data_IF_829386877243
#
_entry.id   IF_829386877243
#
_cell.length_a   1.000
_cell.length_b   1.000
_cell.length_c   1.000
_cell.angle_alpha   90.00
_cell.angle_beta   90.00
_cell.angle_gamma   90.00
#
_symmetry.space_group_name_H-M   'P 1'
#
loop_
_entity.id
_entity.type
_entity.pdbx_description
1 polymer ?
#
# COMPACT_ATOMS: atom_id res chain seq x y z
N UNK A 1 -9.95 27.91 14.68
CA UNK A 1 -10.84 28.88 13.62
C UNK A 1 -12.49 28.03 14.13
N UNK A 2 -13.11 28.71 13.57
CA UNK A 2 -14.38 27.06 13.24
C UNK A 2 -13.94 26.63 12.90
N UNK A 3 -14.37 25.51 12.83
CA UNK A 3 -14.57 24.23 11.86
C UNK A 3 -15.01 24.52 10.32
N UNK A 4 -15.84 25.47 10.16
CA UNK A 4 -16.11 26.19 8.97
C UNK A 4 -14.76 27.00 8.31
N UNK A 5 -14.28 28.14 9.06
CA UNK A 5 -13.31 28.64 8.62
C UNK A 5 -11.78 27.75 8.48
N UNK A 6 -11.76 26.56 8.81
CA UNK A 6 -10.79 25.63 8.74
C UNK A 6 -11.00 25.13 7.51
N UNK A 7 -12.33 24.33 7.00
CA UNK A 7 -12.33 23.78 5.91
C UNK A 7 -12.48 25.17 4.82
N UNK A 8 -12.97 26.21 4.43
CA UNK A 8 -12.56 27.69 3.88
C UNK A 8 -11.63 27.24 3.41
N UNK A 9 -10.10 27.44 4.54
CA UNK A 9 -8.70 27.01 4.02
C UNK A 9 -8.38 26.22 3.53
N UNK A 10 -8.87 25.38 3.82
CA UNK A 10 -8.43 23.64 2.76
C UNK A 10 -8.87 23.45 1.32
N UNK A 11 -10.05 24.57 1.08
CA UNK A 11 -10.86 24.81 -0.30
C UNK A 11 -10.08 25.31 -0.76
N UNK A 12 -9.77 26.83 -0.58
CA UNK A 12 -8.61 27.56 -1.00
C UNK A 12 -7.63 27.14 -1.47
N UNK A 13 -6.75 26.16 -0.37
CA UNK A 13 -5.63 25.94 -0.86
C UNK A 13 -5.59 24.98 -2.05
N UNK A 14 -6.63 24.21 -1.88
CA UNK A 14 -7.09 23.15 -3.14
C UNK A 14 -7.15 23.82 -4.59
N UNK A 15 -7.98 25.00 -4.11
CA UNK A 15 -8.21 25.88 -5.35
C UNK A 15 -7.28 26.97 -5.79
N UNK A 16 -6.34 27.17 -5.03
CA UNK A 16 -5.09 27.68 -5.86
C UNK A 16 -4.06 26.70 -6.42
N UNK A 17 -4.30 25.29 -6.33
CA UNK A 17 -3.66 24.61 -7.26
C UNK A 17 -4.25 23.96 -7.97
N UNK A 18 -5.87 23.86 -8.51
CA UNK A 18 -6.68 23.51 -9.39
C UNK A 18 -7.72 24.36 -8.93
N UNK A 19 -8.50 25.51 -10.13
CA UNK A 19 -9.56 26.40 -10.27
C UNK A 19 -10.64 25.27 -10.51
N UNK A 20 -10.40 24.14 -10.88
CA UNK A 20 -11.92 23.19 -11.25
C UNK A 20 -11.08 21.77 -10.45
N UNK A 21 -12.19 21.17 -10.57
CA UNK A 21 -12.43 19.72 -9.59
C UNK A 21 -13.23 18.54 -10.32
N UNK A 22 -12.87 17.56 -10.28
CA UNK A 22 -13.60 16.62 -10.99
C UNK A 22 -14.83 16.05 -9.62
N UNK A 23 -15.70 15.66 -9.71
CA UNK A 23 -16.95 15.04 -9.56
C UNK A 23 -16.99 14.19 -8.00
N UNK A 24 -15.94 13.81 -8.24
CA UNK A 24 -14.72 12.74 -7.28
C UNK A 24 -14.16 13.12 -6.08
N UNK A 25 -13.38 14.21 -6.79
CA UNK A 25 -12.72 15.27 -5.91
C UNK A 25 -13.74 15.91 -5.05
N UNK A 26 -15.23 16.58 -5.80
CA UNK A 26 -15.78 16.85 -5.20
C UNK A 26 -16.96 15.76 -3.51
N UNK A 27 -16.95 14.64 -4.37
CA UNK A 27 -17.58 14.05 -3.43
C UNK A 27 -16.46 13.65 -1.90
N UNK A 28 -14.90 13.34 -2.37
CA UNK A 28 -13.87 13.44 -1.70
C UNK A 28 -13.44 14.52 -0.82
N UNK A 29 -13.73 15.80 -1.17
CA UNK A 29 -14.25 16.83 -0.48
C UNK A 29 -15.31 16.98 1.05
N UNK A 30 -16.69 16.51 0.20
CA UNK A 30 -17.67 16.62 0.63
C UNK A 30 -17.92 15.65 2.27
N UNK A 31 -16.78 14.33 1.66
CA UNK A 31 -16.96 13.54 2.79
C UNK A 31 -15.41 13.96 3.89
N UNK A 32 -14.58 14.53 3.63
CA UNK A 32 -13.69 15.16 4.43
C UNK A 32 -14.60 16.54 4.95
N UNK A 33 -15.22 17.31 4.73
CA UNK A 33 -16.12 18.05 5.18
C UNK A 33 -16.98 17.85 6.57
N UNK A 34 -17.97 16.65 6.17
CA UNK A 34 -18.86 15.58 6.66
C UNK A 34 -17.45 15.12 8.32
N UNK A 35 -16.58 14.21 8.02
CA UNK A 35 -15.76 13.34 8.76
C UNK A 35 -14.96 14.52 9.47
N UNK A 36 -13.83 15.45 9.01
CA UNK A 36 -13.26 15.54 9.96
C UNK A 36 -13.43 17.29 10.28
N UNK A 37 -14.66 18.02 9.79
CA UNK A 37 -15.30 19.16 10.13
C UNK A 37 -16.42 19.06 10.92
N UNK A 38 -17.33 18.06 10.59
CA UNK A 38 -18.68 17.87 11.02
C UNK A 38 -19.41 18.43 10.70
N UNK A 39 -19.20 19.29 9.44
CA UNK A 39 -20.32 19.51 8.49
C UNK A 39 -21.21 19.07 7.86
N UNK A 40 -22.58 19.30 7.82
CA UNK A 40 -23.40 18.57 7.07
C UNK A 40 -22.99 18.49 5.25
N UNK A 41 -23.39 17.82 4.68
CA UNK A 41 -23.48 17.54 2.93
C UNK A 41 -23.92 19.05 2.45
N UNK A 42 -24.63 19.58 2.99
CA UNK A 42 -25.58 20.70 2.46
C UNK A 42 -24.50 21.77 2.43
N UNK A 43 -23.95 22.24 4.03
CA UNK A 43 -23.16 23.74 4.23
C UNK A 43 -21.54 23.45 3.41
N UNK A 44 -21.23 21.97 3.17
CA UNK A 44 -20.20 21.96 2.30
C UNK A 44 -20.36 21.77 1.31
N UNK A 45 -21.27 21.61 0.42
CA UNK A 45 -21.87 21.75 -0.66
C UNK A 45 -21.75 23.95 -1.11
N UNK A 46 -22.26 24.24 -0.02
CA UNK A 46 -22.53 25.51 -0.15
C UNK A 46 -21.34 26.32 -0.11
N UNK A 47 -20.13 25.81 0.63
CA UNK A 47 -18.79 26.38 0.83
C UNK A 47 -18.33 25.99 -0.40
N UNK A 48 -18.41 24.73 -1.18
CA UNK A 48 -17.88 24.06 -2.45
C UNK A 48 -18.13 25.27 -3.49
N UNK A 49 -19.66 25.63 -3.52
CA UNK A 49 -20.09 26.22 -4.90
C UNK A 49 -19.41 27.97 -4.59
N UNK A 50 -19.62 28.58 -3.22
CA UNK A 50 -19.31 29.87 -3.02
C UNK A 50 -18.00 30.39 -2.91
N UNK A 51 -16.89 28.75 -3.17
CA UNK A 51 -15.93 29.20 -3.20
C UNK A 51 -15.22 29.45 -4.34
N UNK A 52 -15.90 29.11 -5.56
CA UNK A 52 -16.13 29.35 -6.80
C UNK A 52 -15.28 28.03 -7.45
N UNK A 53 -15.06 27.13 -6.70
CA UNK A 53 -14.62 25.92 -7.40
C UNK A 53 -15.49 25.04 -8.16
N UNK A 54 -14.71 25.26 -9.85
CA UNK A 54 -15.44 24.74 -11.10
C UNK A 54 -15.88 23.49 -11.36
N UNK A 55 -16.77 22.61 -10.90
CA UNK A 55 -16.65 21.08 -10.64
C UNK A 55 -16.69 20.77 -12.34
N UNK A 56 -16.38 20.02 -13.23
CA UNK A 56 -15.97 19.70 -14.32
C UNK A 56 -17.00 18.55 -14.70
N UNK A 57 -17.71 18.45 -15.63
CA UNK A 57 -19.57 17.89 -16.11
C UNK A 57 -19.88 16.17 -15.43
N UNK A 58 -20.31 16.53 -15.03
CA UNK A 58 -20.67 15.52 -14.00
C UNK A 58 -20.82 13.45 -14.65
N UNK A 59 -20.34 13.16 -13.46
CA UNK A 59 -19.47 11.78 -13.79
C UNK A 59 -20.19 10.90 -13.04
N UNK A 60 -21.28 10.34 -13.68
CA UNK A 60 -21.82 8.79 -12.77
C UNK A 60 -20.98 8.12 -13.01
N UNK A 61 -20.56 7.22 -11.96
CA UNK A 61 -19.21 6.64 -11.42
C UNK A 61 -20.59 5.13 -12.38
N UNK A 62 -21.45 5.20 -12.48
CA UNK A 62 -22.02 3.96 -13.10
C UNK A 62 -22.73 3.93 -14.61
N UNK A 63 -22.62 5.34 -14.90
CA UNK A 63 -22.83 5.93 -16.54
C UNK A 63 -21.01 5.83 -17.31
N UNK A 64 -20.08 5.74 -16.34
CA UNK A 64 -18.76 5.49 -16.28
C UNK A 64 -18.59 3.86 -16.91
N UNK A 65 -19.20 3.04 -16.45
CA UNK A 65 -19.13 1.38 -16.61
C UNK A 65 -20.32 1.02 -17.37
N UNK A 66 -21.00 2.03 -18.08
CA UNK A 66 -22.18 1.46 -18.73
C UNK A 66 -23.23 1.10 -18.33
N UNK A 67 -23.33 1.67 -17.02
CA UNK A 67 -24.11 0.36 -15.97
C UNK A 67 -25.17 1.09 -15.65
N UNK A 68 -25.99 0.57 -15.24
CA UNK A 68 -27.80 1.80 -14.76
C UNK A 68 -27.53 1.03 -12.86
N UNK A 69 -27.71 2.23 -11.87
CA UNK A 69 -28.42 2.52 -10.76
C UNK A 69 -29.42 1.35 -10.62
N UNK A 70 -30.77 1.21 -11.52
CA UNK A 70 -31.38 0.33 -11.33
C UNK A 70 -31.12 -0.63 -11.21
N UNK A 71 -30.97 -1.01 -12.29
CA UNK A 71 -30.23 -2.32 -12.98
C UNK A 71 -29.68 -3.27 -11.86
N UNK A 72 -28.73 -2.30 -10.92
CA UNK A 72 -27.59 -2.95 -9.85
C UNK A 72 -28.03 -2.82 -8.21
N UNK A 73 -29.17 -1.63 -7.67
CA UNK A 73 -29.80 -1.78 -6.68
C UNK A 73 -30.37 -2.79 -6.14
N UNK A 74 -30.95 -3.82 -6.74
CA UNK A 74 -31.42 -4.78 -5.96
C UNK A 74 -31.00 -5.86 -6.20
N UNK A 75 -29.52 -5.98 -7.11
CA UNK A 75 -28.64 -7.64 -7.17
C UNK A 75 -28.14 -7.60 -5.86
N UNK A 76 -27.79 -8.85 -5.34
CA UNK A 76 -27.09 -9.06 -4.50
C UNK A 76 -25.09 -8.51 -4.83
N UNK A 77 -24.17 -8.88 -4.04
CA UNK A 77 -23.08 -7.96 -4.08
C UNK A 77 -22.18 -8.86 -4.84
N UNK A 78 -22.26 -10.34 -5.35
CA UNK A 78 -21.59 -10.71 -6.05
C UNK A 78 -21.78 -10.51 -7.56
N UNK A 79 -23.59 -10.52 -7.82
CA UNK A 79 -23.74 -9.84 -9.16
C UNK A 79 -23.58 -8.45 -9.54
N UNK A 80 -23.17 -7.89 -8.20
CA UNK A 80 -22.97 -5.99 -8.72
C UNK A 80 -21.17 -6.39 -8.91
N UNK A 81 -20.22 -6.98 -8.23
CA UNK A 81 -19.48 -7.12 -8.86
C UNK A 81 -18.55 -7.96 -10.19
N UNK A 82 -19.31 -8.72 -10.21
CA UNK A 82 -19.16 -10.00 -11.61
C UNK A 82 -19.61 -8.57 -13.00
N UNK A 83 -20.67 -8.33 -12.85
CA UNK A 83 -21.07 -7.07 -13.36
C UNK A 83 -19.98 -5.88 -13.77
N UNK A 84 -19.67 -5.17 -12.68
CA UNK A 84 -18.47 -4.09 -12.38
C UNK A 84 -17.59 -4.58 -13.31
N UNK A 85 -17.18 -5.86 -12.87
CA UNK A 85 -15.29 -6.05 -13.56
C UNK A 85 -15.89 -6.80 -14.87
N UNK A 86 -16.90 -7.26 -15.39
CA UNK A 86 -16.95 -7.31 -16.87
C UNK A 86 -16.96 -6.25 -17.79
N UNK A 87 -17.58 -5.48 -17.16
CA UNK A 87 -17.93 -4.15 -17.66
C UNK A 87 -17.20 -3.18 -17.78
N UNK A 88 -16.07 -3.11 -17.02
CA UNK A 88 -14.62 -2.17 -16.56
C UNK A 88 -13.45 -2.72 -17.32
N UNK A 89 -13.62 -4.44 -17.08
CA UNK A 89 -12.76 -5.06 -18.43
C UNK A 89 -12.79 -4.75 -19.65
N UNK A 90 -14.19 -4.52 -20.32
CA UNK A 90 -14.60 -4.18 -21.64
C UNK A 90 -14.15 -2.95 -21.72
N UNK A 91 -14.48 -2.19 -21.03
CA UNK A 91 -14.33 -0.81 -21.39
C UNK A 91 -12.85 -0.04 -21.33
N UNK A 92 -11.92 -0.85 -20.39
CA UNK A 92 -10.50 -0.74 -20.02
C UNK A 92 -10.25 -1.40 -21.20
N UNK A 93 -10.13 -2.36 -21.92
CA UNK A 93 -9.59 -3.18 -23.27
C UNK A 93 -10.08 -1.98 -24.84
N UNK A 94 -11.26 -1.84 -24.84
CA UNK A 94 -11.49 -0.71 -25.86
C UNK A 94 -10.69 0.62 -25.40
N UNK A 95 -10.36 1.07 -24.12
CA UNK A 95 -9.40 2.49 -23.75
C UNK A 95 -8.14 1.66 -24.35
N UNK A 96 -7.44 0.67 -24.03
CA UNK A 96 -6.25 0.04 -24.46
C UNK A 96 -6.06 0.31 -26.17
N UNK A 97 -7.19 -0.13 -26.49
CA UNK A 97 -7.18 -0.29 -28.52
C UNK A 97 -6.82 1.04 -28.67
N UNK A 98 -7.24 2.09 -28.40
CA UNK A 98 -7.85 3.45 -28.93
C UNK A 98 -6.52 4.38 -29.37
N UNK A 99 -5.40 4.02 -28.06
CA UNK A 99 -4.18 4.07 -28.74
C UNK A 99 -3.13 5.59 -28.54
N UNK A 100 -4.18 5.89 -27.92
CA UNK A 100 -3.99 7.46 -27.03
C UNK A 100 -4.69 8.26 -27.83
N UNK A 101 -5.45 8.19 -28.41
CA UNK A 101 -6.48 9.15 -29.16
C UNK A 101 -7.19 9.81 -27.87
N UNK A 102 -7.29 11.39 -27.75
CA UNK A 102 -8.07 12.00 -26.75
C UNK A 102 -10.02 11.24 -27.19
N UNK A 103 -10.36 10.99 -26.43
CA UNK A 103 -12.24 10.32 -26.34
C UNK A 103 -12.92 11.75 -26.77
N UNK A 104 -13.88 11.58 -26.92
CA UNK A 104 -14.67 12.86 -27.52
C UNK A 104 -15.27 14.01 -26.97
N UNK A 105 -15.58 13.29 -25.16
CA UNK A 105 -15.74 14.04 -24.04
C UNK A 105 -14.34 14.91 -24.01
N UNK A 106 -13.60 15.05 -24.59
CA UNK A 106 -11.95 15.65 -24.12
C UNK A 106 -10.70 15.00 -23.81
N UNK A 107 -11.47 13.96 -22.56
CA UNK A 107 -10.56 13.28 -21.74
C UNK A 107 -9.04 12.56 -22.51
N UNK A 108 -8.42 12.60 -21.89
CA UNK A 108 -6.83 11.51 -22.78
C UNK A 108 -7.71 10.22 -22.18
N UNK A 109 -6.87 9.41 -22.44
CA UNK A 109 -6.56 8.16 -22.30
C UNK A 109 -6.37 7.33 -21.31
N UNK A 110 -5.24 8.17 -20.06
CA UNK A 110 -5.29 8.09 -18.87
C UNK A 110 -6.49 8.73 -18.05
N UNK A 111 -6.63 9.75 -18.48
CA UNK A 111 -8.39 10.38 -17.63
C UNK A 111 -8.90 9.76 -17.62
N UNK A 112 -9.22 8.65 -18.97
CA UNK A 112 -10.55 7.45 -18.96
C UNK A 112 -10.50 6.62 -18.04
N UNK A 113 -9.21 5.74 -18.13
CA UNK A 113 -8.82 4.80 -17.29
C UNK A 113 -8.95 5.11 -15.90
N UNK A 114 -8.37 6.21 -15.60
CA UNK A 114 -8.41 6.17 -14.21
C UNK A 114 -9.64 6.34 -13.30
N UNK A 115 -10.76 6.84 -14.46
CA UNK A 115 -12.16 7.50 -13.69
C UNK A 115 -12.67 5.38 -14.21
N UNK A 116 -12.50 4.68 -14.80
CA UNK A 116 -13.24 3.08 -14.70
C UNK A 116 -12.19 2.45 -13.94
N UNK A 117 -11.39 2.70 -13.51
CA UNK A 117 -10.68 1.59 -12.19
C UNK A 117 -11.28 2.35 -11.02
N UNK A 118 -11.67 4.05 -10.69
CA UNK A 118 -12.13 4.33 -9.57
C UNK A 118 -13.80 3.87 -9.77
N UNK A 119 -14.30 3.85 -10.62
CA UNK A 119 -15.96 3.63 -10.57
C UNK A 119 -15.94 1.96 -10.42
N UNK A 120 -14.82 0.93 -10.87
CA UNK A 120 -14.93 -0.26 -10.74
C UNK A 120 -14.44 0.01 -8.97
N UNK A 121 -13.26 0.37 -8.31
CA UNK A 121 -12.93 -0.11 -7.09
C UNK A 121 -14.87 0.73 -5.87
N UNK A 122 -15.08 1.71 -6.50
CA UNK A 122 -16.42 2.56 -5.50
C UNK A 122 -17.60 1.21 -5.78
N UNK A 123 -17.86 0.55 -6.84
CA UNK A 123 -19.00 -0.14 -7.22
C UNK A 123 -18.79 -1.34 -6.49
N UNK A 124 -17.55 -2.10 -6.43
CA UNK A 124 -17.66 -3.61 -6.16
C UNK A 124 -17.58 -3.48 -4.82
N UNK A 125 -17.15 -2.49 -3.77
CA UNK A 125 -17.17 -2.54 -2.32
C UNK A 125 -18.79 -2.38 -1.96
N UNK A 126 -19.44 -2.59 -1.77
CA UNK A 126 -20.71 -2.65 -0.60
C UNK A 126 -21.10 -1.40 -0.08
N UNK A 127 -20.06 -1.16 1.22
CA UNK A 127 -19.72 0.24 1.44
C UNK A 127 -19.75 1.24 1.33
N UNK A 128 -18.38 1.61 0.55
CA UNK A 128 -18.17 2.45 -0.91
C UNK A 128 -19.48 2.26 -1.27
N UNK A 129 -19.72 1.75 -1.73
CA UNK A 129 -21.06 1.73 -3.30
C UNK A 129 -22.33 2.50 -2.40
N UNK A 130 -22.89 2.15 -1.11
CA UNK A 130 -24.08 2.38 -0.39
C UNK A 130 -23.72 3.80 -0.08
N UNK A 131 -22.60 4.33 0.22
CA UNK A 131 -22.06 5.22 0.72
C UNK A 131 -21.89 6.42 -0.26
N UNK A 132 -21.64 6.22 -1.61
CA UNK A 132 -21.52 6.89 -2.94
C UNK A 132 -23.13 6.95 -3.59
N UNK A 133 -23.91 5.99 -2.88
CA UNK A 133 -25.84 6.28 -3.47
C UNK A 133 -26.40 7.40 -2.69
N UNK A 134 -25.75 6.94 -1.65
CA UNK A 134 -26.35 8.08 -0.15
C UNK A 134 -25.96 9.57 -0.71
N UNK A 135 -24.85 9.78 -1.01
CA UNK A 135 -24.32 11.08 -1.31
C UNK A 135 -24.84 11.75 -2.64
N UNK A 136 -24.91 10.85 -3.59
CA UNK A 136 -25.57 11.03 -5.23
C UNK A 136 -26.92 11.35 -4.76
N UNK A 137 -27.43 10.55 -3.64
CA UNK A 137 -29.37 10.78 -2.98
C UNK A 137 -29.47 12.32 -2.26
N UNK A 138 -28.48 12.67 -2.07
CA UNK A 138 -28.47 14.09 -1.02
C UNK A 138 -28.02 15.15 -2.09
N UNK A 139 -27.32 14.83 -2.72
CA UNK A 139 -26.92 16.41 -4.18
C UNK A 139 -28.25 16.57 -4.54
N UNK A 140 -28.80 15.12 -5.51
CA UNK A 140 -29.73 15.59 -6.00
C UNK A 140 -31.09 16.10 -5.04
N UNK A 141 -31.32 15.96 -4.26
CA UNK A 141 -32.18 16.60 -3.13
C UNK A 141 -31.89 18.18 -2.95
N UNK A 142 -30.89 18.47 -3.39
CA UNK A 142 -30.11 20.18 -3.13
C UNK A 142 -30.66 20.06 -4.44
N UNK A 143 -30.83 19.97 -5.27
CA UNK A 143 -31.51 20.36 -6.97
C UNK A 143 -32.55 20.44 -6.85
N UNK A 144 -33.45 19.75 -6.61
CA UNK A 144 -34.62 19.58 -6.68
C UNK A 144 -35.13 20.93 -6.32
N UNK A 145 -36.25 21.73 -6.87
CA UNK A 145 -36.95 22.99 -6.14
C UNK A 145 -37.97 22.34 -5.49
N UNK A 146 -38.51 23.16 -4.44
CA UNK A 146 -39.31 22.94 -3.45
C UNK A 146 -40.85 23.14 -4.16
N UNK A 147 -41.33 21.94 -5.36
CA UNK A 147 -42.31 22.82 -6.14
C UNK A 147 -42.80 21.06 -6.25
N UNK A 148 -42.90 20.15 -5.88
CA UNK A 148 -43.74 18.95 -5.90
C UNK A 148 -43.91 18.31 -4.60
N UNK A 149 -44.87 18.56 -3.45
CA UNK A 149 -44.80 18.05 -2.21
C UNK A 149 -46.69 18.06 -2.25
N UNK A 150 -47.69 17.65 -2.90
CA UNK A 150 -48.79 17.25 -2.53
C UNK A 150 -49.17 15.75 -2.37
N UNK A 151 -49.09 15.55 -0.80
CA UNK A 151 -49.70 14.30 -0.43
C UNK A 151 -50.62 13.81 -1.19
N UNK A 152 -50.37 12.09 -1.13
CA UNK A 152 -51.21 11.69 0.37
C UNK A 152 -50.95 10.72 0.77
N UNK A 153 -51.22 11.25 2.21
CA UNK A 153 -51.32 10.24 3.61
C UNK A 153 -52.04 8.89 2.22
N UNK A 154 -51.26 7.49 3.71
CA UNK A 154 -51.80 6.31 3.63
C UNK A 154 -51.52 5.38 5.40
N UNK A 155 -52.57 5.55 6.22
CA UNK A 155 -52.29 5.31 7.47
C UNK A 155 -52.22 3.69 7.32
N UNK A 156 -51.19 3.13 8.11
CA UNK A 156 -51.68 1.78 8.65
C UNK A 156 -51.47 1.70 10.16
N UNK A 157 -52.37 0.53 10.49
CA UNK A 157 -53.27 0.46 11.67
C UNK A 157 -51.96 -0.80 12.33
N UNK A 158 -51.83 -0.74 13.79
CA UNK A 158 -51.51 -2.19 14.00
C UNK A 158 -51.96 -3.34 14.16
N UNK A 159 -52.01 -4.39 14.62
CA UNK A 159 -51.96 -5.33 14.98
C UNK A 159 -51.10 -6.63 15.16
N UNK A 160 -51.25 -8.22 15.88
CA UNK A 160 -50.45 -8.06 16.65
C UNK A 160 -50.20 -10.14 17.15
N UNK A 161 -49.46 -10.78 17.24
CA UNK A 161 -49.62 -12.64 17.64
C UNK A 161 -50.12 -13.39 16.55
N UNK A 162 -49.66 -14.61 16.97
CA UNK A 162 -49.46 -15.60 17.73
C UNK A 162 -48.13 -17.00 17.03
N UNK A 163 -47.35 -17.92 18.11
CA UNK A 163 -47.28 -18.78 18.29
C UNK A 163 -46.71 -19.82 17.46
N UNK A 164 -45.62 -20.59 17.58
CA UNK A 164 -45.49 -22.02 18.07
C UNK A 164 -44.95 -23.37 17.80
N UNK A 165 -43.91 -23.64 17.80
CA UNK A 165 -43.48 -25.04 17.22
C UNK A 165 -41.94 -25.20 17.13
N UNK A 166 -41.22 -26.15 18.26
CA UNK A 166 -39.97 -26.96 17.86
C UNK A 166 -40.31 -27.99 17.91
N UNK A 167 -39.37 -29.24 18.02
CA UNK A 167 -37.94 -29.82 17.99
C UNK A 167 -37.09 -30.16 17.07
N UNK A 168 -35.85 -29.84 17.58
CA UNK A 168 -34.65 -31.16 17.38
C UNK A 168 -34.99 -32.16 17.55
N UNK A 169 -34.03 -33.25 17.57
CA UNK A 169 -32.67 -33.58 18.49
C UNK A 169 -31.81 -34.62 17.82
N UNK A 170 -30.36 -34.47 18.31
CA UNK A 170 -29.49 -35.64 18.60
C UNK A 170 -28.13 -36.02 17.55
N UNK A 171 -27.24 -35.63 18.14
CA UNK A 171 -25.81 -36.43 18.02
C UNK A 171 -25.99 -38.13 17.65
N UNK A 172 -24.77 -37.96 16.97
CA UNK A 172 -23.46 -39.28 17.68
C UNK A 172 -22.82 -39.91 16.31
N UNK A 173 -21.24 -40.01 16.27
CA UNK A 173 -20.56 -41.31 16.83
C UNK A 173 -19.15 -41.49 15.53
N UNK A 174 -18.12 -41.70 15.89
CA UNK A 174 -16.78 -42.39 14.94
C UNK A 174 -17.37 -43.94 15.07
N UNK A 175 -16.11 -44.15 14.60
CA UNK A 175 -14.68 -44.67 14.16
C UNK A 175 -14.44 -45.57 12.74
N UNK A 176 -13.12 -45.48 12.67
CA UNK A 176 -11.95 -46.04 12.69
C UNK A 176 -10.51 -46.01 11.60
N UNK A 177 -9.42 -45.94 12.26
CA UNK A 177 -8.16 -45.81 11.70
C UNK A 177 -7.71 -46.68 10.67
N UNK A 178 -6.44 -46.43 9.59
CA UNK A 178 -5.45 -47.13 8.90
C UNK A 178 -4.71 -46.06 9.10
N UNK A 179 -3.09 -46.89 9.78
CA UNK A 179 -1.58 -46.90 9.76
C UNK A 179 -0.96 -46.31 8.31
N UNK A 180 -0.09 -45.62 8.21
CA UNK A 180 0.94 -45.48 7.63
C UNK A 180 1.98 -44.78 7.85
N UNK A 181 3.59 -45.07 8.63
CA UNK A 181 4.48 -44.73 8.66
C UNK A 181 4.93 -43.13 8.52
N UNK A 182 6.15 -42.65 9.80
CA UNK A 182 6.82 -41.87 10.02
C UNK A 182 7.15 -41.26 9.31
N UNK A 183 7.11 -40.00 9.05
CA UNK A 183 7.85 -38.72 8.68
C UNK A 183 8.40 -37.68 9.86
N UNK A 184 9.53 -37.16 10.17
CA UNK A 184 9.49 -36.47 11.58
C UNK A 184 9.24 -35.22 10.95
N UNK A 185 7.57 -34.65 11.59
CA UNK A 185 7.19 -33.27 11.42
C UNK A 185 7.60 -32.45 12.78
N UNK A 186 8.60 -31.56 12.21
CA UNK A 186 9.00 -30.58 13.48
C UNK A 186 7.70 -29.53 13.81
N UNK A 187 7.54 -29.81 14.78
CA UNK A 187 6.52 -29.18 15.61
C UNK A 187 7.76 -27.61 16.00
N UNK A 188 7.21 -26.17 15.03
CA UNK A 188 7.30 -24.93 15.53
C UNK A 188 6.22 -25.02 16.22
N UNK A 189 6.46 -24.54 17.55
CA UNK A 189 5.58 -23.97 18.21
C UNK A 189 4.59 -22.91 17.56
N UNK A 190 3.47 -22.46 17.73
CA UNK A 190 2.92 -21.39 17.55
C UNK A 190 3.08 -20.14 18.35
N UNK A 191 3.95 -19.35 17.76
CA UNK A 191 4.41 -18.08 18.48
C UNK A 191 3.35 -17.00 19.23
N UNK A 192 2.77 -17.25 20.69
CA UNK A 192 1.95 -16.49 21.07
C UNK A 192 2.28 -15.07 20.74
N UNK A 193 1.17 -14.29 20.30
CA UNK A 193 0.82 -13.13 20.50
C UNK A 193 0.74 -12.63 21.56
N UNK A 194 1.96 -11.08 22.07
CA UNK A 194 2.11 -10.60 23.03
C UNK A 194 1.62 -9.29 22.29
N UNK A 195 0.60 -8.34 23.13
CA UNK A 195 0.65 -6.82 22.99
C UNK A 195 1.62 -6.00 22.28
N UNK A 196 1.16 -5.10 22.00
CA UNK A 196 2.92 -4.18 21.05
C UNK A 196 3.45 -3.85 22.45
N UNK A 197 4.49 -4.13 22.95
CA UNK A 197 5.33 -3.38 23.63
C UNK A 197 5.77 -1.72 23.20
N UNK A 198 5.33 -1.00 24.81
CA UNK A 198 5.47 -0.03 24.95
C UNK A 198 6.71 0.92 24.30
N UNK A 199 6.99 0.62 22.89
CA UNK A 199 8.38 0.52 22.49
C UNK A 199 8.95 2.67 22.25
N UNK A 200 10.08 2.72 23.05
CA UNK A 200 10.89 3.97 23.27
C UNK A 200 11.61 3.49 22.17
N UNK A 201 11.49 2.83 20.72
CA UNK A 201 11.79 2.79 19.58
C UNK A 201 11.42 3.89 18.71
N UNK A 202 12.50 5.62 18.76
CA UNK A 202 11.70 6.57 17.61
C UNK A 202 11.68 6.02 16.56
N UNK A 203 10.73 5.63 15.52
CA UNK A 203 10.68 4.60 14.41
C UNK A 203 10.02 6.09 13.09
N UNK A 204 10.56 7.47 13.13
CA UNK A 204 10.21 8.38 11.88
C UNK A 204 9.70 7.87 10.83
N UNK A 205 8.22 7.67 10.48
CA UNK A 205 7.85 7.67 9.52
C UNK A 205 7.16 8.43 8.42
N UNK A 206 7.20 8.69 7.18
CA UNK A 206 6.49 9.71 6.18
C UNK A 206 5.68 8.95 5.95
N UNK A 207 4.52 10.14 5.27
CA UNK A 207 3.22 9.27 4.79
C UNK A 207 3.30 9.50 3.20
N UNK A 208 3.36 8.24 2.66
CA UNK A 208 3.64 8.11 1.54
C UNK A 208 1.97 8.10 0.75
N UNK A 209 1.79 9.34 0.22
CA UNK A 209 0.00 9.91 -0.56
C UNK A 209 -0.32 7.94 -1.12
N UNK A 210 -1.90 8.13 -0.67
CA UNK A 210 -2.32 7.18 -2.24
C UNK A 210 -2.25 8.28 -3.55
N UNK A 211 -2.29 7.25 -4.72
CA UNK A 211 -2.04 7.64 -5.83
C UNK A 211 -1.34 6.85 -6.83
N UNK A 212 -1.64 6.84 -8.23
CA UNK A 212 -1.14 5.95 -9.52
C UNK A 212 0.16 6.27 -9.18
N UNK A 213 1.10 5.65 -9.43
CA UNK A 213 2.72 6.16 -9.94
C UNK A 213 2.99 5.05 -11.39
N UNK A 214 3.90 5.26 -11.89
CA UNK A 214 4.60 4.33 -13.14
C UNK A 214 5.87 3.83 -12.13
N UNK A 215 5.52 2.43 -11.97
CA UNK A 215 6.65 1.37 -11.44
C UNK A 215 7.27 0.58 -13.64
N UNK A 216 8.76 0.68 -12.98
CA UNK A 216 9.57 0.50 -13.97
C UNK A 216 10.41 1.68 -14.61
N UNK A 217 11.17 1.01 -15.91
CA UNK A 217 11.59 1.85 -16.50
C UNK A 217 12.80 1.39 -17.34
N UNK A 218 13.40 2.33 -18.25
CA UNK A 218 14.60 2.02 -19.43
C UNK A 218 15.56 1.81 -18.98
N UNK A 219 16.08 0.41 -18.46
CA UNK A 219 17.32 0.13 -18.14
C UNK A 219 17.26 -0.94 -19.41
N UNK A 220 18.02 -0.07 -20.16
CA UNK A 220 18.56 -0.96 -21.12
C UNK A 220 19.44 -2.17 -20.96
N UNK A 221 18.87 -3.67 -21.46
CA UNK A 221 19.23 -4.34 -21.33
C UNK A 221 19.82 -5.57 -21.88
N UNK A 222 20.99 -6.15 -22.12
CA UNK A 222 21.32 -7.41 -23.20
C UNK A 222 21.03 -8.71 -22.47
N UNK A 223 19.87 -8.84 -21.45
CA UNK A 223 19.63 -10.24 -20.69
C UNK A 223 17.99 -9.66 -20.03
N UNK A 224 17.05 -10.22 -20.59
CA UNK A 224 15.76 -10.68 -20.39
C UNK A 224 14.80 -10.67 -18.80
N UNK A 225 14.90 -9.63 -18.36
CA UNK A 225 13.85 -8.63 -17.86
C UNK A 225 13.32 -7.09 -18.41
N UNK A 226 12.45 -7.61 -19.35
CA UNK A 226 11.33 -6.54 -19.54
C UNK A 226 10.71 -5.74 -18.44
N UNK A 227 11.65 -4.39 -18.16
CA UNK A 227 11.05 -4.10 -17.20
C UNK A 227 9.99 -2.64 -18.19
N UNK A 228 9.04 -3.57 -18.48
CA UNK A 228 8.00 -2.93 -18.66
C UNK A 228 7.23 -2.01 -17.95
N UNK A 229 7.33 -0.92 -18.14
CA UNK A 229 6.74 0.19 -17.80
C UNK A 229 5.29 0.66 -17.51
N UNK A 230 4.75 -0.08 -16.54
CA UNK A 230 3.36 -0.21 -15.71
C UNK A 230 3.22 0.83 -14.72
N UNK A 231 1.38 1.22 -14.95
CA UNK A 231 0.84 2.36 -13.92
C UNK A 231 0.70 1.37 -12.53
N UNK A 232 0.37 1.88 -11.41
CA UNK A 232 -0.11 0.64 -10.22
C UNK A 232 -0.86 2.20 -9.39
N UNK A 233 -1.87 1.65 -8.80
CA UNK A 233 -2.53 2.60 -8.09
C UNK A 233 -2.35 2.19 -6.69
N UNK A 234 -1.56 2.29 -5.70
CA UNK A 234 -1.33 2.37 -4.11
C UNK A 234 -1.62 2.80 -3.39
N UNK A 235 -2.75 2.03 -2.64
CA UNK A 235 -3.18 3.73 -0.91
C UNK A 235 -2.15 3.65 -0.39
N UNK A 236 -2.16 4.73 0.67
CA UNK A 236 -1.23 5.76 1.08
C UNK A 236 -1.23 4.76 2.13
N UNK A 237 0.25 4.95 2.52
CA UNK A 237 1.00 3.95 3.85
C UNK A 237 2.20 4.84 4.44
N UNK A 238 2.62 4.15 5.43
CA UNK A 238 3.54 5.17 6.16
C UNK A 238 4.88 4.38 6.15
N UNK A 239 5.97 4.90 5.57
CA UNK A 239 7.40 4.63 5.23
C UNK A 239 8.49 5.24 6.47
N UNK A 240 9.11 4.23 6.61
CA UNK A 240 10.61 4.64 7.92
C UNK A 240 11.41 5.74 7.06
N UNK A 241 11.51 6.48 7.60
CA UNK A 241 12.14 7.96 6.74
C UNK A 241 13.74 6.84 6.75
N UNK A 242 14.17 6.77 7.27
CA UNK A 242 15.52 5.76 7.34
C UNK A 242 16.27 3.94 7.09
N UNK A 243 16.50 3.63 6.95
CA UNK A 243 16.93 2.11 7.08
C UNK A 243 17.23 1.75 8.48
N UNK A 244 16.82 0.51 8.74
CA UNK A 244 16.73 0.71 10.42
C UNK A 244 18.60 0.47 10.69
N UNK A 245 18.37 1.16 11.76
CA UNK A 245 19.58 1.40 12.49
C UNK A 245 20.37 0.21 13.23
N UNK A 246 20.92 0.31 13.37
CA UNK A 246 22.16 -0.80 14.65
C UNK A 246 21.95 -0.51 16.04
N UNK A 247 21.36 0.63 16.12
CA UNK A 247 20.78 1.29 17.74
C UNK A 247 19.83 0.25 17.62
N UNK A 248 18.51 0.49 16.53
CA UNK A 248 16.89 -0.06 16.53
C UNK A 248 17.00 -1.10 16.82
N UNK A 249 18.03 -2.06 16.00
CA UNK A 249 18.46 -3.31 15.89
C UNK A 249 18.50 -4.06 16.72
N UNK A 250 19.53 -3.64 18.13
CA UNK A 250 20.07 -3.95 19.10
C UNK A 250 19.09 -4.31 20.25
N UNK A 251 17.95 -2.72 20.34
CA UNK A 251 16.93 -3.33 21.10
C UNK A 251 16.58 -4.38 20.83
N UNK A 252 15.85 -4.67 19.74
CA UNK A 252 15.00 -5.60 18.93
C UNK A 252 15.51 -6.97 19.95
N UNK A 253 17.11 -7.38 19.32
CA UNK A 253 17.69 -8.34 20.03
C UNK A 253 17.83 -8.54 21.68
N UNK A 254 17.50 -7.48 22.08
CA UNK A 254 17.29 -6.84 23.80
C UNK A 254 16.00 -7.97 24.35
N UNK A 255 15.11 -7.30 23.54
CA UNK A 255 13.82 -7.88 23.98
C UNK A 255 13.38 -9.19 23.12
N UNK A 256 14.25 -9.64 22.49
CA UNK A 256 13.59 -10.95 21.45
C UNK A 256 15.18 -12.06 21.42
N UNK A 257 15.34 -12.64 22.50
CA UNK A 257 16.65 -13.35 22.42
C UNK A 257 16.44 -14.40 21.45
N UNK A 258 15.50 -15.21 21.17
CA UNK A 258 15.91 -16.18 19.99
C UNK A 258 16.16 -15.70 18.54
N UNK A 259 16.44 -14.07 18.54
CA UNK A 259 17.15 -13.63 17.34
C UNK A 259 18.62 -13.38 17.75
N UNK A 260 18.88 -13.55 18.77
CA UNK A 260 20.26 -12.77 19.27
C UNK A 260 21.24 -13.82 18.35
N UNK A 261 22.26 -13.14 18.04
CA UNK A 261 23.33 -13.75 17.02
C UNK A 261 23.49 -15.23 17.04
N UNK A 262 23.88 -15.68 18.51
CA UNK A 262 24.42 -16.95 18.70
C UNK A 262 23.30 -18.04 19.04
N UNK A 263 21.55 -17.29 18.70
CA UNK A 263 20.74 -18.12 19.44
C UNK A 263 19.32 -18.21 18.17
N UNK A 264 19.86 -17.88 17.24
CA UNK A 264 18.94 -17.62 15.49
C UNK A 264 19.36 -19.28 15.39
N UNK A 265 18.01 -20.00 14.88
CA UNK A 265 18.80 -21.30 14.17
C UNK A 265 19.26 -20.75 12.72
N UNK A 266 19.65 -22.08 13.03
CA UNK A 266 21.13 -21.89 11.72
C UNK A 266 20.40 -22.26 10.50
N UNK A 267 19.14 -22.66 10.42
CA UNK A 267 18.12 -22.73 9.15
C UNK A 267 17.79 -21.42 8.47
N UNK A 268 17.94 -20.36 9.32
CA UNK A 268 17.48 -19.13 9.22
C UNK A 268 18.76 -18.14 8.52
N UNK A 269 19.91 -18.27 8.37
CA UNK A 269 20.97 -17.81 8.02
C UNK A 269 22.01 -18.36 7.67
N UNK A 270 22.59 -17.72 6.50
CA UNK A 270 23.87 -18.57 5.91
C UNK A 270 25.11 -18.71 6.83
N UNK A 271 25.08 -18.78 8.04
CA UNK A 271 26.27 -18.06 8.62
C UNK A 271 26.66 -17.10 9.32
N UNK A 272 26.47 -16.34 8.19
CA UNK A 272 27.03 -14.77 8.49
C UNK A 272 26.43 -13.72 8.81
N UNK A 273 25.23 -13.88 9.57
CA UNK A 273 24.09 -13.24 10.48
C UNK A 273 25.15 -12.11 11.55
N UNK A 274 25.00 -11.00 11.44
CA UNK A 274 25.49 -10.09 12.51
C UNK A 274 27.01 -10.15 11.89
N UNK A 275 27.03 -10.70 11.24
CA UNK A 275 28.75 -10.40 10.87
C UNK A 275 29.74 -9.89 11.94
N UNK A 276 29.54 -8.68 11.74
CA UNK A 276 30.59 -7.39 11.64
C UNK A 276 29.68 -7.32 13.51
N UNK A 277 29.06 -8.01 13.91
CA UNK A 277 28.93 -7.93 15.43
C UNK A 277 29.64 -8.05 16.33
N UNK A 278 30.19 -7.70 17.90
CA UNK A 278 30.46 -8.42 19.05
C UNK A 278 29.67 -9.08 19.78
N UNK A 279 29.25 -10.21 19.42
CA UNK A 279 28.06 -11.36 20.39
C UNK A 279 26.98 -10.05 19.53
N UNK A 280 26.25 -9.54 20.43
CA UNK A 280 25.01 -8.70 20.56
C UNK A 280 24.75 -7.19 20.17
N UNK A 281 26.34 -6.80 20.08
CA UNK A 281 26.82 -5.49 20.75
C UNK A 281 27.74 -5.20 19.22
N UNK A 282 26.71 -4.42 18.16
CA UNK A 282 27.21 -3.20 17.00
C UNK A 282 28.54 -2.87 17.33
N UNK A 283 29.55 -2.31 16.63
CA UNK A 283 30.88 -2.13 16.53
C UNK A 283 30.61 -0.43 17.04
N UNK A 284 31.88 -0.66 18.33
CA UNK A 284 31.54 0.87 18.56
C UNK A 284 31.10 2.09 17.53
N UNK A 285 30.34 2.91 17.83
CA UNK A 285 30.18 4.33 17.61
C UNK A 285 29.58 3.91 16.30
N UNK A 286 28.58 2.69 16.03
CA UNK A 286 28.05 2.09 14.45
C UNK A 286 26.46 2.91 15.07
N UNK A 287 26.01 3.04 16.38
CA UNK A 287 24.59 2.85 16.99
C UNK A 287 23.53 3.69 15.28
N UNK A 288 24.21 4.95 14.69
CA UNK A 288 23.16 5.60 13.41
C UNK A 288 23.42 4.99 12.69
N UNK A 289 24.36 3.56 12.21
CA UNK A 289 24.52 3.01 11.06
C UNK A 289 23.49 2.21 10.58
N UNK A 290 22.94 1.88 8.64
CA UNK A 290 21.94 0.67 8.88
C UNK A 290 22.41 -0.53 9.09
N UNK A 291 21.38 -1.21 9.90
CA UNK A 291 21.99 -2.66 10.66
C UNK A 291 22.06 -3.45 8.93
N UNK A 292 23.56 -4.60 8.81
CA UNK A 292 23.55 -5.15 7.96
C UNK A 292 23.61 -6.66 8.38
N UNK A 293 24.18 -7.61 7.18
CA UNK A 293 24.43 -9.19 7.34
C UNK A 293 23.05 -9.73 8.72
N UNK A 294 22.20 -8.90 8.24
CA UNK A 294 20.39 -9.57 8.52
C UNK A 294 20.24 -10.19 7.20
N UNK A 295 19.03 -11.34 7.50
CA UNK A 295 18.49 -12.45 6.43
C UNK A 295 17.03 -11.74 6.58
N UNK A 296 16.38 -12.05 5.84
CA UNK A 296 15.09 -11.36 4.93
C UNK A 296 13.68 -11.93 6.46
N UNK A 297 14.09 -13.12 7.23
CA UNK A 297 13.30 -13.48 8.43
C UNK A 297 13.83 -12.84 9.27
N UNK A 298 14.96 -12.41 9.94
CA UNK A 298 15.27 -11.15 11.28
C UNK A 298 14.95 -9.90 10.66
N UNK A 299 14.69 -9.46 9.36
CA UNK A 299 13.49 -8.29 9.38
C UNK A 299 12.49 -8.15 9.30
N UNK A 300 11.86 -9.24 8.84
CA UNK A 300 10.37 -9.97 9.21
C UNK A 300 10.15 -9.55 10.82
N UNK A 301 10.85 -10.46 11.45
CA UNK A 301 10.54 -10.97 13.00
C UNK A 301 10.60 -8.69 13.60
N UNK A 302 11.78 -8.37 13.10
CA UNK A 302 12.15 -7.11 13.61
C UNK A 302 10.51 -5.87 13.05
N UNK A 303 10.10 -6.13 11.97
CA UNK A 303 9.09 -5.79 11.58
C UNK A 303 7.68 -5.99 12.36
N UNK A 304 7.89 -6.96 12.25
CA UNK A 304 6.58 -7.60 13.41
C UNK A 304 6.65 -7.00 15.20
N UNK A 305 8.06 -7.51 15.62
CA UNK A 305 8.09 -6.72 16.80
C UNK A 305 7.64 -5.03 17.10
N UNK A 306 8.04 -4.00 15.98
CA UNK A 306 7.77 -3.07 15.67
C UNK A 306 6.43 -2.67 15.40
N UNK A 307 5.75 -3.69 15.61
CA UNK A 307 4.29 -3.13 14.92
C UNK A 307 4.04 -2.51 13.24
N UNK A 308 5.07 -2.97 12.62
CA UNK A 308 5.05 -3.07 11.14
C UNK A 308 5.14 -3.88 10.45
N UNK A 309 5.58 -4.07 9.08
CA UNK A 309 6.27 -5.25 8.11
C UNK A 309 7.34 -4.56 7.46
N UNK A 310 8.07 -4.91 6.30
CA UNK A 310 8.72 -5.04 5.57
C UNK A 310 7.56 -4.24 4.43
N UNK A 311 8.12 -2.93 3.44
CA UNK A 311 7.43 -2.74 2.10
C UNK A 311 7.25 -4.33 0.90
N UNK A 312 6.52 -3.76 0.19
CA UNK A 312 5.91 -4.42 -1.21
C UNK A 312 7.01 -3.82 -2.00
N UNK A 313 7.54 -4.30 -3.18
CA UNK A 313 9.03 -3.89 -4.33
C UNK A 313 7.95 -2.78 -4.73
N UNK A 314 6.35 -2.64 -4.94
CA UNK A 314 5.82 -1.58 -5.34
C UNK A 314 6.16 -0.69 -4.58
N UNK A 315 5.52 -0.78 -3.23
CA UNK A 315 5.59 0.83 -2.26
C UNK A 315 6.79 0.64 -2.11
N UNK A 316 7.82 0.20 -2.53
CA UNK A 316 9.12 0.60 -2.11
C UNK A 316 9.64 1.75 -3.62
N UNK A 317 9.30 1.14 -4.78
CA UNK A 317 9.66 1.93 -5.83
C UNK A 317 8.75 3.35 -5.70
N UNK A 318 7.48 3.37 -5.45
CA UNK A 318 6.93 4.47 -5.03
C UNK A 318 7.13 5.71 -4.36
N UNK A 319 7.80 5.30 -3.36
CA UNK A 319 8.23 5.59 -2.15
C UNK A 319 9.72 6.12 -2.74
N UNK A 320 10.34 5.26 -3.49
CA UNK A 320 11.83 5.62 -3.87
C UNK A 320 11.74 6.89 -4.74
N UNK A 321 10.82 6.81 -5.59
CA UNK A 321 10.58 7.97 -7.08
C UNK A 321 10.22 9.25 -6.29
N UNK A 322 9.78 9.57 -5.47
CA UNK A 322 9.50 10.84 -4.52
C UNK A 322 8.45 11.81 -5.16
N UNK A 323 7.13 10.44 -5.80
CA UNK A 323 6.63 11.64 -6.86
C UNK A 323 6.99 11.98 -8.13
N UNK A 324 8.25 12.04 -9.04
CA UNK A 324 9.05 11.89 -10.59
C UNK A 324 8.11 10.63 -10.90
N UNK A 325 8.35 11.17 -11.95
CA UNK A 325 7.54 10.26 -12.92
C UNK A 325 9.38 10.26 -13.96
N UNK A 326 9.29 8.54 -14.51
CA UNK A 326 10.48 8.68 -15.53
C UNK A 326 12.11 8.50 -15.25
N UNK A 327 11.77 8.98 -14.60
CA UNK A 327 13.61 9.33 -13.50
C UNK A 327 13.83 7.95 -13.15
N UNK A 328 15.23 8.13 -13.24
CA UNK A 328 16.29 7.00 -13.28
C UNK A 328 16.65 6.99 -11.32
N UNK A 329 16.97 8.13 -10.76
CA UNK A 329 17.11 8.35 -9.23
C UNK A 329 16.12 9.07 -8.81
N UNK A 330 15.56 8.95 -7.09
CA UNK A 330 15.07 9.62 -6.29
C UNK A 330 14.65 11.50 -6.91
N UNK A 331 15.70 12.16 -7.31
CA UNK A 331 15.92 13.30 -7.39
C UNK A 331 16.01 13.86 -8.76
N UNK A 332 15.85 12.72 -10.16
CA UNK A 332 16.15 13.04 -11.33
C UNK A 332 17.23 11.52 -12.01
N UNK A 333 17.95 12.64 -12.94
CA UNK A 333 18.17 11.50 -13.78
C UNK A 333 19.65 11.09 -13.77
N UNK A 334 20.52 12.25 -12.83
CA UNK A 334 21.83 11.98 -12.68
C UNK A 334 22.20 11.56 -11.32
N UNK A 335 23.23 11.10 -10.71
CA UNK A 335 23.94 10.77 -9.55
C UNK A 335 25.22 11.00 -9.67
N UNK A 336 25.41 11.18 -8.11
CA UNK A 336 27.45 11.34 -8.03
C UNK A 336 26.81 11.35 -6.26
N UNK A 337 27.94 11.28 -5.78
CA UNK A 337 28.80 11.12 -4.79
C UNK A 337 28.35 11.70 -3.52
N UNK A 338 27.54 12.99 -3.57
CA UNK A 338 27.19 14.00 -2.89
C UNK A 338 25.53 13.62 -2.73
N UNK A 339 25.17 12.77 -3.53
CA UNK A 339 23.63 12.52 -3.09
C UNK A 339 23.31 10.66 -2.96
N UNK A 340 24.35 9.93 -2.64
CA UNK A 340 24.16 8.36 -2.27
C UNK A 340 25.44 8.07 -2.26
N UNK A 341 25.79 6.71 -0.98
CA UNK A 341 26.72 5.84 -1.18
C UNK A 341 26.79 4.98 -2.03
N UNK A 342 27.65 5.11 -3.33
CA UNK A 342 27.37 3.95 -4.26
C UNK A 342 29.15 3.40 -4.92
N UNK A 343 29.20 2.97 -5.42
CA UNK A 343 30.31 2.63 -6.82
C UNK A 343 31.62 2.34 -5.56
N UNK A 344 31.37 1.61 -4.61
CA UNK A 344 32.62 1.39 -3.65
C UNK A 344 33.75 2.62 -3.17
N UNK A 345 33.30 3.83 -3.65
CA UNK A 345 33.70 5.30 -3.18
C UNK A 345 33.82 5.38 -2.02
N UNK A 346 33.26 4.97 -0.83
CA UNK A 346 33.52 4.91 0.53
C UNK A 346 34.14 3.29 1.02
N UNK A 347 33.89 2.39 0.56
CA UNK A 347 34.10 1.09 0.90
C UNK A 347 33.57 0.60 2.11
N UNK A 348 32.65 1.60 2.92
CA UNK A 348 31.61 1.06 3.66
C UNK A 348 30.20 1.79 3.50
N UNK A 349 29.48 1.19 4.58
CA UNK A 349 28.26 1.92 4.75
C UNK A 349 28.69 3.18 5.65
N UNK A 350 27.51 4.23 5.95
CA UNK A 350 27.31 5.69 5.84
C UNK A 350 26.33 5.52 7.07
N UNK A 351 26.28 6.36 8.01
CA UNK A 351 25.17 7.07 8.90
C UNK A 351 24.20 6.95 7.99
N UNK A 352 23.00 6.65 8.68
CA UNK A 352 21.43 6.84 7.63
C UNK A 352 21.60 8.58 8.19
N UNK A 353 20.88 9.06 6.97
CA UNK A 353 20.12 10.07 6.67
C UNK A 353 21.46 11.08 6.44
N UNK A 354 22.53 10.37 6.04
CA UNK A 354 24.11 11.55 5.52
C UNK A 354 23.83 12.30 3.99
N UNK A 355 23.13 11.58 3.56
CA UNK A 355 22.51 11.87 1.88
C UNK A 355 21.06 13.14 1.90
N UNK A 356 20.74 13.93 1.11
CA UNK A 356 19.88 14.87 0.84
C UNK A 356 18.13 13.40 0.52
N UNK A 357 17.22 13.88 0.74
CA UNK A 357 16.25 12.90 1.30
C UNK A 357 15.93 13.17 -0.48
N UNK A 358 14.65 12.19 -0.39
CA UNK A 358 13.82 12.87 -1.52
C UNK A 358 12.66 13.40 -1.46
N UNK A 359 12.08 13.39 -2.43
CA UNK A 359 10.71 14.53 -2.08
C UNK A 359 9.90 14.29 -1.11
N UNK A 360 9.56 13.09 -0.34
CA UNK A 360 8.75 12.31 0.18
C UNK A 360 9.21 12.77 1.55
N UNK A 361 10.61 13.03 1.50
CA UNK A 361 11.61 12.75 3.13
C UNK A 361 12.38 11.84 3.63
N UNK A 362 12.36 10.72 2.47
CA UNK A 362 13.02 9.62 2.43
C UNK A 362 14.57 9.56 2.18
N UNK A 363 15.43 9.19 3.23
CA UNK A 363 16.77 9.48 2.94
C UNK A 363 17.18 7.86 2.61
N UNK A 364 18.47 7.92 2.12
CA UNK A 364 19.38 6.15 1.87
C UNK A 364 18.59 5.46 0.41
N UNK A 365 17.24 5.79 -0.01
CA UNK A 365 16.37 4.73 -1.06
C UNK A 365 17.25 4.45 -2.03
N UNK A 366 18.04 5.11 -2.07
CA UNK A 366 19.12 4.18 -2.97
C UNK A 366 20.67 4.25 -2.74
N UNK A 367 21.72 3.50 -2.87
CA UNK A 367 22.62 3.20 -2.14
C UNK A 367 22.78 3.02 -0.74
N UNK A 368 23.88 3.27 -0.16
CA UNK A 368 23.84 2.44 1.53
C UNK A 368 24.18 1.31 1.56
N UNK A 369 22.31 0.38 1.76
CA UNK A 369 22.33 -0.71 1.84
C UNK A 369 21.10 -1.46 0.91
N UNK A 370 20.98 -2.56 0.17
CA UNK A 370 20.02 -2.95 -0.10
C UNK A 370 19.15 -2.98 0.73
N UNK A 371 17.61 -3.00 0.41
CA UNK A 371 16.61 -3.26 1.30
C UNK A 371 15.49 -4.69 1.17
N UNK A 372 15.19 -5.36 2.02
CA UNK A 372 14.58 -6.59 1.84
C UNK A 372 13.00 -6.01 1.53
N UNK A 373 12.50 -6.33 0.52
CA UNK A 373 10.79 -6.76 0.63
C UNK A 373 10.53 -8.06 0.62
N UNK A 374 8.80 -7.85 0.67
CA UNK A 374 7.94 -8.85 1.09
C UNK A 374 8.28 -9.96 -0.35
N UNK A 375 7.95 -9.34 -1.63
CA UNK A 375 7.86 -9.46 -2.80
C UNK A 375 8.69 -10.98 -3.02
N UNK A 376 8.27 -12.47 -3.49
CA UNK A 376 8.60 -13.23 -4.28
C UNK A 376 9.70 -12.90 -5.10
N UNK A 377 11.03 -12.94 -5.70
CA UNK A 377 11.33 -12.48 -7.06
C UNK A 377 11.56 -13.86 -7.92
N UNK A 378 10.64 -13.95 -8.92
CA UNK A 378 10.19 -14.76 -9.72
C UNK A 378 11.10 -14.44 -11.42
N UNK A 379 12.10 -14.75 -12.18
CA UNK A 379 12.27 -13.95 -12.98
C UNK A 379 11.14 -14.49 -14.23
N UNK A 380 10.49 -15.60 -14.09
CA UNK A 380 9.55 -15.56 -14.99
C UNK A 380 8.08 -14.85 -15.03
N UNK A 381 8.34 -14.55 -13.77
CA UNK A 381 7.03 -13.95 -13.26
C UNK A 381 6.33 -12.02 -13.48
N UNK A 382 6.07 -11.29 -14.12
CA UNK A 382 5.99 -9.94 -14.53
C UNK A 382 5.91 -9.27 -13.23
N UNK A 383 6.08 -8.02 -12.40
CA UNK A 383 5.52 -7.24 -11.81
C UNK A 383 4.25 -7.14 -11.65
N UNK A 384 3.23 -6.89 -12.49
CA UNK A 384 1.71 -6.96 -12.51
C UNK A 384 1.47 -8.15 -11.97
N UNK A 385 1.60 -9.38 -12.41
CA UNK A 385 1.54 -10.64 -12.03
C UNK A 385 1.84 -11.23 -10.47
N UNK A 386 2.87 -10.09 -9.72
CA UNK A 386 3.36 -10.67 -8.50
C UNK A 386 2.92 -9.31 -7.70
N UNK A 387 2.17 -8.65 -8.06
CA UNK A 387 1.42 -7.66 -7.59
C UNK A 387 0.87 -7.92 -6.15
N UNK A 388 1.50 -7.89 -4.82
CA UNK A 388 0.82 -8.44 -3.39
C UNK A 388 -0.11 -7.53 -2.77
N UNK A 389 -1.60 -8.47 -2.74
CA UNK A 389 -2.54 -8.13 -2.53
C UNK A 389 -2.80 -7.96 -1.02
N UNK A 390 -3.87 -7.52 -0.17
CA UNK A 390 -3.82 -7.39 1.33
C UNK A 390 -4.11 -9.01 2.15
N UNK A 391 -4.86 -9.79 1.11
CA UNK A 391 -4.85 -11.40 1.55
C UNK A 391 -3.56 -11.91 0.87
N UNK A 392 -2.58 -11.47 0.10
CA UNK A 392 -1.26 -12.62 -0.36
C UNK A 392 -0.43 -12.04 1.14
N UNK A 393 -0.35 -10.80 1.44
CA UNK A 393 0.80 -10.22 2.49
C UNK A 393 0.15 -10.78 3.68
N UNK A 394 -0.96 -10.57 3.68
CA UNK A 394 -1.32 -11.54 5.47
C UNK A 394 -0.77 -13.02 5.41
N UNK A 395 -0.91 -13.63 4.18
CA UNK A 395 0.08 -15.04 4.22
C UNK A 395 0.87 -15.09 4.67
N UNK A 396 2.05 -14.00 3.78
CA UNK A 396 3.24 -14.03 4.16
C UNK A 396 3.71 -13.66 5.41
N UNK A 397 2.84 -12.93 6.23
CA UNK A 397 2.92 -12.03 7.55
C UNK A 397 2.53 -13.38 8.67
N UNK A 398 1.87 -14.16 8.55
CA UNK A 398 1.76 -15.72 9.74
C UNK A 398 2.45 -16.47 9.03
N UNK A 399 3.05 -16.53 8.02
CA UNK A 399 3.88 -17.81 7.40
C UNK A 399 5.37 -17.84 7.02
N UNK A 400 5.95 -16.54 7.72
CA UNK A 400 7.15 -16.24 6.83
C UNK A 400 8.53 -17.08 7.53
N UNK A 401 8.43 -17.65 8.35
CA UNK A 401 9.36 -18.75 8.65
C UNK A 401 8.86 -19.85 7.90
N UNK A 402 8.44 -20.46 7.22
CA UNK A 402 8.35 -21.66 6.48
C UNK A 402 8.51 -20.88 5.11
N UNK A 403 8.62 -19.48 4.24
CA UNK A 403 9.31 -19.62 3.01
C UNK A 403 10.61 -19.64 2.82
N UNK A 404 11.08 -20.38 1.54
CA UNK A 404 12.16 -20.50 1.12
C UNK A 404 12.50 -19.83 -0.45
N UNK A 405 11.55 -19.54 -0.80
CA UNK A 405 11.52 -18.85 -2.41
C UNK A 405 11.92 -17.43 -1.98
N UNK A 406 13.13 -16.75 -3.06
CA UNK A 406 13.90 -16.10 -3.03
C UNK A 406 13.14 -14.58 -3.49
N UNK A 407 13.85 -14.00 -2.57
CA UNK A 407 13.01 -12.34 -2.15
C UNK A 407 13.28 -11.02 -2.64
N UNK A 408 12.71 -10.01 -2.78
CA UNK A 408 12.96 -9.16 -3.61
C UNK A 408 14.15 -8.42 -2.83
N UNK A 409 15.38 -7.41 -3.64
CA UNK A 409 15.67 -6.51 -2.68
C UNK A 409 15.98 -5.26 -3.60
N UNK A 410 16.10 -3.97 -3.28
CA UNK A 410 15.83 -2.46 -3.35
C UNK A 410 16.87 -1.85 -3.10
N UNK A 411 17.11 -0.79 -4.49
CA UNK A 411 17.97 0.40 -3.74
C UNK A 411 19.52 0.43 -4.11
N UNK A 412 19.76 -0.58 -4.43
CA UNK A 412 21.50 -0.82 -4.00
C UNK A 412 21.69 -0.68 -2.99
N UNK A 413 23.42 -0.97 -2.78
CA UNK A 413 24.07 -0.46 -1.48
C UNK A 413 25.44 0.40 -1.73
N UNK A 414 25.93 0.40 -0.89
CA UNK A 414 27.83 1.52 -0.84
C UNK A 414 28.72 0.54 -1.99
N UNK A 415 28.18 -0.89 -2.37
CA UNK A 415 29.03 -1.39 -3.36
C UNK A 415 28.46 -1.98 -4.43
N UNK A 416 27.28 -1.17 -4.79
CA UNK A 416 26.30 -1.13 -6.26
C UNK A 416 26.84 -0.76 -6.87
N UNK A 417 27.01 -0.91 -8.19
CA UNK A 417 27.27 -0.09 -9.82
C UNK A 417 25.99 1.10 -9.66
N UNK A 418 26.34 2.18 -10.48
CA UNK A 418 25.46 3.54 -10.57
C UNK A 418 23.85 2.64 -11.24
N UNK A 419 24.39 1.64 -11.95
CA UNK A 419 23.24 1.08 -12.78
C UNK A 419 22.18 0.26 -11.53
N UNK A 420 22.78 -0.08 -10.82
CA UNK A 420 22.11 -1.16 -9.54
C UNK A 420 21.49 0.07 -8.49
N UNK A 421 21.67 1.37 -8.34
CA UNK A 421 21.42 2.15 -7.82
C UNK A 421 20.03 2.94 -8.10
N UNK A 422 19.95 2.55 -9.43
CA UNK A 422 18.38 3.39 -10.18
C UNK A 422 17.12 2.60 -9.31
N UNK A 423 16.19 3.89 -9.40
CA UNK A 423 15.00 3.35 -8.39
C UNK A 423 14.21 2.13 -8.94
N UNK A 424 14.02 2.10 -10.54
CA UNK A 424 13.98 0.43 -10.83
C UNK A 424 14.59 -0.34 -10.87
N UNK A 425 15.67 -0.73 -10.52
CA UNK A 425 16.64 -1.69 -10.82
C UNK A 425 15.76 -2.73 -9.36
N UNK A 426 15.80 -4.06 -9.33
CA UNK A 426 15.44 -5.01 -8.34
C UNK A 426 16.73 -6.04 -8.52
N UNK A 427 17.48 -6.55 -7.54
CA UNK A 427 18.34 -7.36 -6.44
C UNK A 427 17.25 -8.36 -6.08
N UNK A 428 17.94 -9.57 -5.81
CA UNK A 428 17.41 -10.48 -4.99
C UNK A 428 17.79 -11.50 -3.92
N UNK A 429 17.82 -12.06 -3.40
CA UNK A 429 18.58 -13.50 -2.64
C UNK A 429 17.62 -14.00 -1.76
N UNK A 430 18.10 -15.49 -1.88
CA UNK A 430 17.27 -16.76 -0.69
C UNK A 430 17.43 -15.99 0.38
N UNK A 431 15.79 -16.14 1.22
CA UNK A 431 15.54 -15.36 2.67
C UNK A 431 16.33 -15.78 3.53
N UNK A 432 17.52 -16.68 3.76
CA UNK A 432 18.27 -17.20 4.55
C UNK A 432 19.66 -16.10 4.12
N UNK A 433 19.68 -15.69 3.07
CA UNK A 433 20.96 -15.14 2.92
C UNK A 433 21.40 -13.86 3.75
N UNK A 434 22.48 -13.94 4.29
CA UNK A 434 22.73 -12.34 4.57
C UNK A 434 23.76 -11.89 3.72
N UNK A 435 24.09 -10.62 3.84
CA UNK A 435 25.45 -10.14 3.75
C UNK A 435 25.13 -8.61 4.04
N UNK A 436 27.02 -8.21 3.71
CA UNK A 436 27.52 -7.11 4.59
C UNK A 436 26.59 -5.48 4.49
N UNK A 437 26.48 -5.93 3.24
CA UNK A 437 25.15 -4.41 2.41
C UNK A 437 23.87 -4.43 2.33
N UNK A 438 23.12 -5.73 2.89
CA UNK A 438 21.87 -6.32 2.89
C UNK A 438 21.22 -5.53 4.85
N UNK A 439 20.44 -4.55 4.52
CA UNK A 439 19.61 -4.20 5.77
C UNK A 439 18.07 -3.72 4.81
N UNK A 440 17.33 -3.19 5.58
CA UNK A 440 15.68 -2.91 5.41
C UNK A 440 15.52 -2.01 6.29
N UNK A 441 14.38 -1.29 5.56
CA UNK A 441 13.42 -0.38 6.20
C UNK A 441 12.30 -0.92 6.08
N UNK A 442 11.08 -0.25 7.02
CA UNK A 442 9.74 -0.96 7.22
C UNK A 442 8.37 0.06 6.71
N UNK A 443 7.46 0.01 6.62
CA UNK A 443 5.97 0.16 6.91
C UNK A 443 5.11 -0.03 7.43
N UNK A 444 3.99 1.09 7.66
CA UNK A 444 2.61 0.58 8.45
C UNK A 444 1.80 0.98 7.51
N UNK A 445 0.10 0.62 7.81
CA UNK A 445 -0.92 0.91 7.11
C UNK A 445 -1.02 2.67 7.76
N UNK A 446 -2.02 3.53 7.63
CA UNK A 446 -2.30 5.00 7.87
C UNK A 446 -3.35 4.59 8.98
N UNK A 447 -2.70 5.05 9.92
CA UNK A 447 -3.82 5.14 11.49
C UNK A 447 -3.51 4.31 12.42
N UNK A 448 -1.91 4.02 12.17
CA UNK A 448 -1.43 3.12 13.89
C UNK A 448 -0.70 4.14 14.80
#
# INVERSE_FOLDING_TARGET
>A
MSKYEEFIAVINTFKAVSPSITPVQRLGLLKQAVHNYELSIKEAAEILNSQGLIVTDEVNLFEVLELSVDELQYQNDAIIETRVDESHKHLYSESLRAGGLPRKDGRTQEQWRNLLNQARETLIDPEKRKEYLSIISQEKAIEEPLDNLSNPIVEFQNADSTRSGIPQPTALLTPPSENTEQNPTIYIESFQQTSPPNLDVSTEMVLIPADEFQMGGQVEESNHTKMSVQNFYIDGFMMDIYPVSNAQYKTFLEENHQWQKNMIPRILHNGNYLQTWSGNNYPRGKGEYPVVDVCWYAAMAYAEWVGKRLPTEIEWEKAARGGLIGKIYPWGDEINVSLANYGMHLGKTTPVGKYPPNAFGLYDVVGNVWEWCLDEYDEKTTRSESYLTPNNISKILDNYLKIDTSRVLRGGSWASSERAVSVAYSGWAVPNFTYYSYGFRCVSAVGH
#
